data_IF_373527561060
#
_entry.id   IF_373527561060
#
_cell.length_a   1.000
_cell.length_b   1.000
_cell.length_c   1.000
_cell.angle_alpha   90.00
_cell.angle_beta   90.00
_cell.angle_gamma   90.00
#
_symmetry.space_group_name_H-M   'P 1'
#
loop_
_entity.id
_entity.type
_entity.pdbx_description
1 polymer ?
#
# COMPACT_ATOMS: atom_id res chain seq x y z
N UNK A 1 10.11 -13.67 15.62
CA UNK A 1 9.23 -12.90 16.40
C UNK A 1 8.22 -13.29 16.74
N UNK A 2 7.48 -13.24 18.01
CA UNK A 2 5.68 -13.04 18.04
C UNK A 2 4.97 -12.61 17.43
N UNK A 3 4.45 -13.18 16.33
CA UNK A 3 3.62 -12.52 15.68
C UNK A 3 2.64 -12.11 16.51
N UNK A 4 1.78 -10.90 16.21
CA UNK A 4 0.79 -9.99 16.98
C UNK A 4 -0.35 -10.66 16.76
N UNK A 5 -1.26 -10.63 17.96
CA UNK A 5 -2.37 -11.44 17.86
C UNK A 5 -3.29 -10.57 16.88
N UNK A 6 -3.96 -10.78 15.57
CA UNK A 6 -5.09 -10.61 14.66
C UNK A 6 -6.33 -10.13 15.22
N UNK A 7 -6.81 -9.00 15.71
CA UNK A 7 -7.91 -8.49 16.34
C UNK A 7 -8.99 -8.93 14.69
N UNK A 8 -9.92 -9.33 15.42
CA UNK A 8 -10.83 -9.52 14.98
C UNK A 8 -11.65 -8.07 14.54
N UNK A 9 -11.74 -7.80 13.47
CA UNK A 9 -12.72 -6.12 13.18
C UNK A 9 -13.93 -6.03 12.12
N UNK A 10 -14.89 -6.19 12.28
CA UNK A 10 -16.25 -6.59 11.48
C UNK A 10 -15.88 -5.80 10.62
N UNK A 11 -15.24 -4.45 9.90
CA UNK A 11 -15.34 -3.90 8.97
C UNK A 11 -14.10 -4.36 8.09
N UNK A 12 -13.60 -4.87 8.43
CA UNK A 12 -12.13 -5.74 7.59
C UNK A 12 -12.82 -6.91 7.20
N UNK A 13 -13.58 -7.53 7.35
CA UNK A 13 -14.25 -8.55 7.43
C UNK A 13 -15.62 -8.77 6.24
N UNK A 14 -16.38 -7.43 6.54
CA UNK A 14 -17.00 -7.38 5.49
C UNK A 14 -16.37 -6.85 4.08
N UNK A 15 -15.24 -6.42 3.94
CA UNK A 15 -14.39 -6.32 2.86
C UNK A 15 -14.25 -7.19 2.67
N UNK A 16 -13.33 -8.26 3.08
CA UNK A 16 -12.75 -9.20 2.47
C UNK A 16 -14.13 -9.79 2.22
N UNK A 17 -15.53 -10.53 2.65
CA UNK A 17 -16.19 -11.05 1.73
C UNK A 17 -16.56 -10.88 0.77
N UNK A 18 -16.79 -8.86 0.69
CA UNK A 18 -17.00 -8.07 -0.49
C UNK A 18 -16.06 -8.39 -1.47
N UNK A 19 -14.48 -8.73 -1.27
CA UNK A 19 -13.77 -8.68 -2.71
C UNK A 19 -13.93 -10.57 -3.02
N UNK A 20 -14.11 -11.22 -2.05
CA UNK A 20 -13.92 -12.46 -2.66
C UNK A 20 -15.04 -12.53 -3.61
N UNK A 21 -16.80 -12.00 -2.86
CA UNK A 21 -17.40 -11.50 -4.03
C UNK A 21 -17.85 -10.97 -5.34
N UNK A 22 -17.07 -9.53 -5.47
CA UNK A 22 -17.33 -8.94 -6.10
C UNK A 22 -16.09 -9.20 -6.98
N UNK A 23 -15.25 -9.30 -6.28
CA UNK A 23 -13.45 -9.42 -6.56
C UNK A 23 -12.40 -7.95 -5.80
N UNK A 24 -11.45 -7.76 -6.57
CA UNK A 24 -10.51 -6.71 -6.17
C UNK A 24 -11.14 -5.55 -6.92
N UNK A 25 -11.43 -4.57 -5.91
CA UNK A 25 -12.05 -3.05 -6.48
C UNK A 25 -10.79 -2.45 -6.58
N UNK A 26 -10.21 -2.04 -8.00
CA UNK A 26 -8.84 -0.93 -8.49
C UNK A 26 -8.93 0.18 -7.88
N UNK A 27 -8.16 0.42 -7.48
CA UNK A 27 -7.19 1.46 -6.79
C UNK A 27 -7.92 2.68 -7.84
N UNK A 28 -8.52 3.77 -6.71
CA UNK A 28 -8.97 5.14 -7.93
C UNK A 28 -8.37 5.72 -8.36
N UNK A 29 -6.82 5.56 -8.58
CA UNK A 29 -5.89 6.15 -9.39
C UNK A 29 -4.52 5.20 -9.38
N UNK A 30 -4.05 5.27 -10.62
CA UNK A 30 -3.04 4.05 -10.75
C UNK A 30 -1.38 4.78 -10.07
N UNK A 31 -1.18 4.02 -9.73
CA UNK A 31 0.04 4.04 -8.88
C UNK A 31 1.29 4.15 -9.64
N UNK A 32 1.91 5.85 -9.85
CA UNK A 32 2.54 6.43 -10.16
C UNK A 32 4.02 5.85 -10.08
N UNK A 33 4.91 5.52 -10.72
CA UNK A 33 6.20 4.89 -10.49
C UNK A 33 7.01 6.40 -9.32
N UNK A 34 8.09 5.82 -8.88
CA UNK A 34 8.49 6.28 -7.81
C UNK A 34 9.10 7.89 -8.27
N UNK A 35 9.92 7.73 -9.53
CA UNK A 35 10.26 8.97 -10.32
C UNK A 35 9.74 9.80 -10.58
N UNK A 36 8.02 9.19 -10.88
CA UNK A 36 7.41 10.71 -11.47
C UNK A 36 6.19 10.68 -9.88
N UNK A 37 6.41 10.69 -9.42
CA UNK A 37 5.80 10.91 -8.13
C UNK A 37 6.20 12.46 -7.58
N UNK A 38 5.42 13.88 -7.48
CA UNK A 38 5.64 14.35 -7.21
C UNK A 38 6.32 15.18 -5.39
N UNK A 39 6.30 13.91 -5.13
CA UNK A 39 7.05 13.56 -3.64
C UNK A 39 8.32 12.92 -3.79
N UNK A 40 8.71 13.34 -3.68
CA UNK A 40 9.86 11.56 -4.10
C UNK A 40 9.73 11.18 -3.20
N UNK A 41 10.20 9.73 -2.86
CA UNK A 41 10.71 8.85 -1.21
C UNK A 41 11.56 9.52 -0.07
N UNK A 42 12.51 9.76 -1.15
CA UNK A 42 13.93 10.63 -0.83
C UNK A 42 13.91 11.91 -0.93
N UNK A 43 14.70 13.14 0.03
CA UNK A 43 14.71 14.15 -0.52
C UNK A 43 15.51 14.49 -1.50
N UNK A 44 16.45 13.70 -1.58
CA UNK A 44 17.79 13.60 -2.45
C UNK A 44 17.62 12.33 -2.71
N UNK A 45 17.52 12.35 -4.11
CA UNK A 45 18.12 11.21 -5.02
C UNK A 45 19.34 10.50 -4.61
N UNK A 46 19.03 8.79 -3.99
CA UNK A 46 19.98 8.13 -3.73
C UNK A 46 21.76 7.79 -4.40
N UNK A 47 21.71 8.80 -6.07
CA UNK A 47 22.64 8.74 -6.40
C UNK A 47 23.70 9.84 -5.82
N UNK A 48 23.30 10.60 -4.84
CA UNK A 48 24.64 11.59 -4.18
C UNK A 48 24.61 11.46 -2.45
N UNK A 49 24.37 10.04 -2.20
CA UNK A 49 24.56 9.15 -1.08
C UNK A 49 25.73 8.37 -1.22
N UNK A 50 26.17 7.89 -2.41
CA UNK A 50 27.67 6.91 -2.90
C UNK A 50 29.00 8.02 -3.06
N UNK A 51 28.68 9.72 -3.22
CA UNK A 51 30.46 10.18 -2.70
C UNK A 51 30.74 10.42 -1.74
#
# INVERSE_FOLDING_TARGET
MPRKKKVFEIVKEVKAIARERVGTVPATKPIEPKSARKKPKHKKPMEEEIE
#
